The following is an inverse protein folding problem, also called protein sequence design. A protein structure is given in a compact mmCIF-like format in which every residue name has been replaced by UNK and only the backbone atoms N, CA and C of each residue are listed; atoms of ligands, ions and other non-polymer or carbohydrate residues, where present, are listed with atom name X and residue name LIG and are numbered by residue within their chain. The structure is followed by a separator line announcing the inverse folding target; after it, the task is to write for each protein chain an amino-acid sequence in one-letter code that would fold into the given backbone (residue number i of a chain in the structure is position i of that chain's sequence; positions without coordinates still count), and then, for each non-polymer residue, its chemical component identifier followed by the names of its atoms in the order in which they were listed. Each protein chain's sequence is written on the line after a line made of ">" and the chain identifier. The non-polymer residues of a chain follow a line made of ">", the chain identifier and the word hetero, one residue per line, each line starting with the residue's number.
data_IF_444265319370
#
_entry.id   IF_444265319370
#
_cell.length_a   1.000
_cell.length_b   1.000
_cell.length_c   1.000
_cell.angle_alpha   90.00
_cell.angle_beta   90.00
_cell.angle_gamma   90.00
#
_symmetry.space_group_name_H-M   'P 1'
#
loop_
_entity.id
_entity.type
_entity.pdbx_description
1 polymer ?
#
# COMPACT_ATOMS: atom_id res chain seq x y z
N UNK A 1 22.46 3.17 25.06
CA UNK A 1 20.89 2.75 24.35
C UNK A 1 21.58 2.89 22.98
N UNK A 2 21.60 1.45 22.53
CA UNK A 2 21.61 1.29 21.58
C UNK A 2 20.57 2.24 20.62
N UNK A 3 21.12 2.68 19.73
CA UNK A 3 19.59 3.55 18.16
C UNK A 3 19.40 2.41 17.61
N UNK A 4 18.30 2.83 17.16
CA UNK A 4 17.66 1.85 15.69
C UNK A 4 18.32 2.50 15.01
N UNK A 5 18.72 2.04 13.84
CA UNK A 5 19.55 2.56 12.81
C UNK A 5 18.26 2.24 11.74
N UNK A 6 18.03 3.20 10.73
CA UNK A 6 17.25 3.23 9.51
C UNK A 6 17.01 3.85 8.70
N UNK A 7 17.81 3.45 7.26
CA UNK A 7 17.40 4.06 6.11
C UNK A 7 16.33 4.54 5.71
N UNK A 8 16.73 6.14 4.81
CA UNK A 8 15.42 6.89 4.45
C UNK A 8 15.69 6.80 2.76
N UNK A 9 15.04 6.07 2.16
CA UNK A 9 14.74 5.98 0.91
C UNK A 9 13.81 7.72 0.16
N UNK A 10 14.32 8.67 -0.27
CA UNK A 10 13.86 9.69 -1.10
C UNK A 10 13.11 9.78 -2.49
N UNK A 11 12.25 10.85 -2.71
CA UNK A 11 12.27 10.66 -4.35
C UNK A 11 12.69 12.17 -4.25
N UNK A 12 12.35 12.54 -6.36
CA UNK A 12 12.83 13.89 -6.15
C UNK A 12 12.50 14.95 -5.43
N UNK A 13 10.99 15.04 -4.52
CA UNK A 13 10.73 16.03 -4.38
C UNK A 13 11.47 15.66 -2.55
N UNK A 14 12.17 14.81 -2.13
CA UNK A 14 12.84 15.03 -0.90
C UNK A 14 11.73 13.96 0.19
N UNK A 15 10.63 13.30 -0.90
CA UNK A 15 9.49 12.80 0.15
C UNK A 15 10.05 11.48 0.42
N UNK A 16 10.05 11.36 1.56
CA UNK A 16 10.61 9.56 2.34
C UNK A 16 9.40 8.79 1.84
N UNK A 17 10.17 7.46 1.01
CA UNK A 17 9.26 6.62 -0.18
C UNK A 17 9.49 5.27 1.02
N UNK A 18 10.36 4.92 1.24
CA UNK A 18 11.05 3.50 1.51
C UNK A 18 11.74 4.18 2.72
N UNK A 19 11.12 3.23 3.76
CA UNK A 19 12.04 2.97 5.09
C UNK A 19 12.28 1.33 5.49
N UNK A 20 14.07 0.87 5.72
CA UNK A 20 14.86 -0.05 5.84
C UNK A 20 15.41 0.05 6.58
N UNK A 21 15.23 -1.14 7.92
CA UNK A 21 15.94 -1.41 9.39
C UNK A 21 17.83 -1.46 8.72
N UNK A 22 18.64 -1.37 10.11
CA UNK A 22 19.54 -1.86 9.53
C UNK A 22 20.18 -3.39 9.24
N UNK A 23 19.02 -3.98 9.35
CA UNK A 23 19.02 -5.62 8.46
C UNK A 23 19.23 -5.33 6.76
N UNK A 24 18.69 -3.93 6.21
CA UNK A 24 17.62 -4.14 5.36
C UNK A 24 16.55 -4.28 4.90
N UNK A 25 15.77 -4.90 5.91
CA UNK A 25 14.36 -5.17 6.08
C UNK A 25 13.57 -4.12 5.50
N UNK A 26 12.49 -4.12 5.15
CA UNK A 26 11.75 -3.02 4.98
C UNK A 26 10.58 -2.69 5.99
N UNK A 27 10.68 -1.62 6.54
CA UNK A 27 9.96 -1.55 7.92
C UNK A 27 8.71 -0.22 7.29
N UNK A 28 8.38 0.16 6.51
CA UNK A 28 7.51 1.24 5.98
C UNK A 28 7.60 1.46 4.57
N UNK A 29 6.51 1.37 3.50
CA UNK A 29 6.27 2.02 2.41
C UNK A 29 5.13 3.24 2.48
N UNK A 30 5.70 4.74 1.83
CA UNK A 30 4.99 5.82 1.88
C UNK A 30 4.31 6.01 0.57
N UNK A 31 3.40 6.22 0.53
CA UNK A 31 2.60 6.59 -0.97
C UNK A 31 2.04 8.05 -0.43
N UNK A 32 2.22 8.97 -1.46
CA UNK A 32 1.87 10.62 -1.49
C UNK A 32 0.82 11.34 -2.85
N UNK A 33 0.01 11.32 -2.42
CA UNK A 33 -0.39 12.26 -3.61
C UNK A 33 -0.38 13.25 -3.74
N UNK A 34 -0.11 14.01 -5.37
CA UNK A 34 0.16 15.15 -5.07
C UNK A 34 -0.14 16.52 -4.03
N UNK A 35 0.38 17.53 -4.26
CA UNK A 35 0.44 18.48 -2.81
C UNK A 35 0.85 17.42 -1.49
N UNK A 36 1.40 16.61 -1.38
CA UNK A 36 1.98 16.11 0.14
C UNK A 36 0.89 15.02 1.15
N UNK A 37 -0.17 15.23 0.40
CA UNK A 37 -1.09 14.06 1.11
C UNK A 37 -0.71 12.86 1.36
N UNK A 38 -0.22 12.29 2.24
CA UNK A 38 -0.21 11.05 2.52
C UNK A 38 -1.24 10.01 2.33
N UNK A 39 -1.80 8.94 1.32
CA UNK A 39 -2.43 7.88 0.90
C UNK A 39 -2.90 7.10 2.58
N UNK A 40 -1.77 6.29 2.67
CA UNK A 40 -1.31 5.18 3.70
C UNK A 40 -0.67 4.76 4.21
N UNK A 41 -0.34 4.51 5.68
CA UNK A 41 0.96 4.11 5.58
C UNK A 41 0.74 2.74 5.67
N UNK A 42 1.45 1.65 4.73
CA UNK A 42 1.25 0.76 5.12
C UNK A 42 2.21 -0.60 5.34
N UNK A 43 2.19 -0.53 7.19
CA UNK A 43 3.22 -1.26 8.30
C UNK A 43 2.34 -2.11 7.60
N UNK A 44 3.20 -3.69 6.23
CA UNK A 44 3.20 -4.44 6.09
C UNK A 44 1.66 -4.86 4.97
N UNK A 45 1.33 -4.13 4.01
CA UNK A 45 0.38 -5.13 3.26
C UNK A 45 1.47 -5.11 1.99
N UNK A 46 1.82 -5.74 1.10
CA UNK A 46 2.13 -5.90 -0.35
C UNK A 46 0.77 -5.79 -1.06
N UNK A 47 0.83 -4.22 -1.50
CA UNK A 47 0.48 -3.85 -2.72
C UNK A 47 1.02 -3.81 -4.19
N UNK A 48 1.08 -4.49 -4.46
CA UNK A 48 1.29 -5.04 -5.82
C UNK A 48 -0.04 -3.80 -6.90
N UNK A 49 -0.11 -2.43 -6.67
CA UNK A 49 -1.15 -1.79 -7.39
C UNK A 49 -1.20 -2.24 -8.82
N UNK A 50 -1.74 -2.99 -9.03
CA UNK A 50 -3.15 -3.19 -9.95
C UNK A 50 -3.39 -2.45 -10.59
N UNK A 51 -2.72 -1.96 -11.77
CA UNK A 51 -3.16 -0.51 -12.46
C UNK A 51 -4.36 -0.07 -12.68
N UNK A 52 -5.53 0.91 -12.08
CA UNK A 52 -6.53 1.16 -12.60
C UNK A 52 -7.03 1.12 -13.70
N UNK A 53 -6.30 1.24 -14.44
CA UNK A 53 -6.99 1.18 -16.07
C UNK A 53 -7.39 -0.23 -17.03
N UNK A 54 -7.20 -0.68 -15.86
CA UNK A 54 -8.26 -2.23 -16.19
C UNK A 54 -9.67 -1.93 -15.62
N UNK A 55 -10.50 -1.36 -15.94
CA UNK A 55 -12.27 -1.71 -15.75
C UNK A 55 -12.60 -2.80 -15.54
N UNK A 56 -12.19 -3.43 -14.12
CA UNK A 56 -13.09 -4.88 -13.70
C UNK A 56 -14.75 -3.87 -12.83
N UNK A 57 -15.81 -4.08 -13.09
CA UNK A 57 -16.41 -3.87 -11.93
C UNK A 57 -16.14 -4.67 -10.88
N UNK A 58 -15.51 -4.31 -9.11
CA UNK A 58 -16.26 -5.18 -8.51
C UNK A 58 -17.82 -5.73 -8.18
N UNK A 59 -17.86 -7.11 -8.53
CA UNK A 59 -18.92 -7.58 -8.30
C UNK A 59 -19.37 -7.81 -6.48
N UNK A 60 -20.33 -6.81 -6.22
CA UNK A 60 -20.70 -7.28 -4.84
C UNK A 60 -21.32 -8.73 -4.52
N UNK A 61 -20.60 -9.02 -3.83
CA UNK A 61 -20.50 -10.71 -3.02
C UNK A 61 -21.92 -10.51 -2.49
N UNK A 62 -22.63 -11.28 -2.62
CA UNK A 62 -24.03 -11.65 -1.87
C UNK A 62 -25.18 -11.07 -1.79
N UNK A 63 -26.33 -11.47 -2.66
CA UNK A 63 -27.56 -11.66 -2.69
C UNK A 63 -28.06 -13.12 -3.13
N UNK A 64 -28.41 -13.73 -2.12
CA UNK A 64 -28.30 -15.10 -2.10
C UNK A 64 -29.56 -15.35 -3.49
N UNK A 65 -29.03 -16.32 -4.24
CA UNK A 65 -30.51 -16.42 -5.67
C UNK A 65 -30.68 -17.50 -4.79
N UNK A 66 -32.18 -17.73 -4.22
CA UNK A 66 -33.49 -18.83 -3.88
C UNK A 66 -33.85 -19.59 -5.03
N UNK A 67 -33.35 -20.71 -4.34
CA UNK A 67 -33.33 -21.78 -5.12
C UNK A 67 -34.71 -22.28 -5.73
N UNK A 68 -34.96 -21.36 -7.11
CA UNK A 68 -35.95 -22.65 -7.33
C UNK A 68 -35.67 -23.52 -8.45
N UNK A 69 -35.98 -25.03 -7.73
CA UNK A 69 -35.67 -26.10 -7.98
C UNK A 69 -37.15 -26.58 -7.73
N UNK A 70 -38.12 -26.49 -8.99
CA UNK A 70 -39.04 -27.51 -9.28
C UNK A 70 -40.11 -26.62 -10.53
#
# INVERSE_FOLDING_TARGET
>A
MAGTLNWLQSDHLASVRLMTNGSGAVIAENHYRPYGQRTELLAKRSICRVNPRGGFPARKAGQSAELVRR
#
